data_IF_190609075010
#
_entry.id   IF_190609075010
#
_cell.length_a   1.000
_cell.length_b   1.000
_cell.length_c   1.000
_cell.angle_alpha   90.00
_cell.angle_beta   90.00
_cell.angle_gamma   90.00
#
_symmetry.space_group_name_H-M   'P 1'
#
loop_
_entity.id
_entity.type
_entity.pdbx_description
1 polymer ?
#
# COMPACT_ATOMS: atom_id res chain seq x y z
N UNK A 1 -0.70 19.21 11.76
CA UNK A 1 -0.16 17.79 11.28
C UNK A 1 0.52 17.75 10.18
N UNK A 2 1.77 16.92 10.21
CA UNK A 2 1.95 16.81 9.35
C UNK A 2 1.46 16.27 7.48
N UNK A 3 1.85 17.00 6.50
CA UNK A 3 1.11 15.77 5.26
C UNK A 3 1.64 14.57 5.14
N UNK A 4 2.91 14.37 5.32
CA UNK A 4 3.66 13.17 4.64
C UNK A 4 4.70 12.88 6.45
N UNK A 5 4.27 11.86 6.92
CA UNK A 5 5.50 11.10 8.26
C UNK A 5 6.61 10.56 7.70
N UNK A 6 7.28 11.18 8.75
CA UNK A 6 8.97 10.85 9.07
C UNK A 6 8.78 9.48 9.97
N UNK A 7 8.54 8.01 9.42
CA UNK A 7 8.73 7.01 9.76
C UNK A 7 9.92 6.78 10.31
N UNK A 8 11.13 7.49 9.90
CA UNK A 8 12.56 7.11 11.10
C UNK A 8 12.48 7.97 12.60
N UNK A 9 11.61 8.91 12.57
CA UNK A 9 11.68 9.32 14.00
C UNK A 9 10.62 8.56 14.99
N UNK A 10 9.51 8.33 14.11
CA UNK A 10 8.74 7.78 14.69
C UNK A 10 7.33 6.41 14.00
N UNK A 11 8.01 5.20 14.50
CA UNK A 11 7.18 4.30 13.38
C UNK A 11 5.87 3.70 14.15
N UNK A 12 5.70 4.18 15.43
CA UNK A 12 4.37 3.60 15.95
C UNK A 12 3.42 4.56 15.62
N UNK A 13 2.15 3.98 15.07
CA UNK A 13 0.76 4.83 14.50
C UNK A 13 -0.43 4.25 15.48
N UNK A 14 -1.38 5.25 15.51
CA UNK A 14 -2.61 4.70 16.31
C UNK A 14 -3.47 3.89 14.82
N UNK A 15 -2.97 3.79 13.74
CA UNK A 15 -3.54 2.93 13.14
C UNK A 15 -2.91 1.98 12.14
N UNK A 16 -3.27 1.18 11.31
CA UNK A 16 -2.83 0.20 10.73
C UNK A 16 -2.78 0.41 9.21
N UNK A 17 -3.27 1.47 8.85
CA UNK A 17 -4.31 1.93 7.53
C UNK A 17 -3.08 2.43 6.56
N UNK A 18 -1.98 3.56 7.47
CA UNK A 18 -0.86 3.61 6.32
C UNK A 18 0.15 2.55 6.02
N UNK A 19 0.24 1.21 6.56
CA UNK A 19 0.66 0.09 5.76
C UNK A 19 -0.16 -0.81 4.73
N UNK A 20 -1.69 -0.25 5.16
CA UNK A 20 -2.50 -1.26 4.22
C UNK A 20 -2.68 -0.77 2.42
N UNK A 21 -2.83 0.78 2.89
CA UNK A 21 -3.22 1.83 1.53
C UNK A 21 -1.69 1.46 0.78
N UNK A 22 -0.56 1.64 1.25
CA UNK A 22 0.49 1.73 0.95
C UNK A 22 0.83 0.37 0.20
N UNK A 23 0.38 -0.76 0.82
CA UNK A 23 0.75 -2.37 0.33
C UNK A 23 -0.34 -2.67 -1.09
N UNK A 24 -1.23 -1.63 -1.05
CA UNK A 24 -2.31 -1.87 -2.04
C UNK A 24 -1.99 -1.24 -3.27
N UNK A 25 -1.31 0.23 -3.05
CA UNK A 25 -0.99 1.26 -4.34
C UNK A 25 0.13 0.41 -4.61
N UNK A 26 0.93 0.13 -3.99
CA UNK A 26 2.73 0.05 -4.67
C UNK A 26 2.18 -1.47 -5.46
N UNK A 27 1.42 -2.16 -5.11
CA UNK A 27 1.10 -3.58 -5.37
C UNK A 27 0.13 -3.31 -6.88
N UNK A 28 -0.75 -2.47 -7.03
CA UNK A 28 -1.58 -1.89 -7.82
C UNK A 28 -0.66 -1.42 -9.34
N UNK A 29 0.30 -0.36 -8.53
CA UNK A 29 1.22 0.20 -9.23
C UNK A 29 1.97 -0.71 -10.12
N UNK A 30 2.72 -1.72 -9.42
CA UNK A 30 3.69 -2.26 -9.83
C UNK A 30 2.93 -3.51 -10.51
N UNK A 31 1.87 -3.91 -10.64
CA UNK A 31 1.13 -4.92 -11.59
C UNK A 31 0.81 -4.23 -12.84
N UNK A 32 0.23 -2.91 -12.64
CA UNK A 32 0.00 -2.84 -13.95
C UNK A 32 1.24 -2.28 -14.66
N UNK A 33 2.64 -1.53 -13.81
CA UNK A 33 3.48 -2.02 -14.90
C UNK A 33 4.62 -3.16 -15.27
N UNK A 34 4.01 -4.21 -14.40
CA UNK A 34 4.63 -5.99 -14.44
C UNK A 34 3.62 -5.65 -16.22
N UNK A 35 2.82 -5.89 -15.92
CA UNK A 35 1.23 -6.23 -16.86
C UNK A 35 1.37 -4.83 -18.44
N UNK A 36 2.02 -3.72 -17.94
CA UNK A 36 2.55 -2.97 -19.60
C UNK A 36 3.79 -3.36 -19.93
N UNK A 37 4.45 -4.49 -19.64
CA UNK A 37 6.13 -5.01 -20.22
C UNK A 37 5.71 -5.60 -21.42
N UNK A 38 5.87 -5.28 -22.64
CA UNK A 38 6.09 -5.83 -23.56
C UNK A 38 7.37 -6.57 -24.23
N UNK A 39 7.24 -7.74 -23.62
CA UNK A 39 8.48 -8.78 -23.96
C UNK A 39 8.45 -9.13 -25.16
N UNK A 40 7.83 -9.18 -26.32
CA UNK A 40 7.65 -9.71 -27.39
C UNK A 40 8.63 -8.69 -28.44
N UNK A 41 8.29 -7.65 -28.03
CA UNK A 41 9.23 -6.72 -28.63
C UNK A 41 10.54 -6.68 -28.59
N UNK A 42 10.91 -7.49 -27.11
CA UNK A 42 12.39 -7.25 -27.07
C UNK A 42 12.70 -8.34 -27.77
N UNK A 43 12.42 -9.42 -27.55
CA UNK A 43 12.58 -10.78 -28.71
C UNK A 43 13.03 -10.50 -30.33
N UNK A 44 12.61 -9.33 -30.89
CA UNK A 44 12.34 -8.58 -31.93
C UNK A 44 13.24 -8.19 -32.55
N UNK A 45 13.54 -7.26 -31.46
CA UNK A 45 14.87 -6.02 -31.35
C UNK A 45 16.00 -6.12 -31.80
N UNK A 46 16.23 -5.76 -32.78
CA UNK A 46 17.48 -5.97 -33.75
C UNK A 46 18.51 -5.81 -33.05
N UNK A 47 19.49 -7.35 -32.64
CA UNK A 47 20.62 -6.96 -32.15
C UNK A 47 21.82 -6.05 -32.20
N UNK A 48 21.84 -5.09 -33.12
CA UNK A 48 22.81 -4.47 -33.65
C UNK A 48 22.91 -3.00 -32.85
N UNK A 49 22.06 -2.88 -32.09
CA UNK A 49 22.34 -1.82 -31.03
C UNK A 49 22.63 -1.67 -29.35
N UNK A 50 23.01 -2.50 -29.05
CA UNK A 50 23.78 -2.83 -27.95
C UNK A 50 25.40 -3.03 -27.90
N UNK A 51 25.90 -2.04 -28.18
CA UNK A 51 27.50 -1.90 -28.36
C UNK A 51 28.43 -3.11 -27.58
N UNK A 52 27.71 -4.01 -26.90
CA UNK A 52 28.67 -5.22 -26.09
C UNK A 52 27.38 -5.97 -26.11
N UNK A 53 27.63 -7.05 -27.20
CA UNK A 53 26.42 -8.43 -27.16
C UNK A 53 26.35 -8.73 -25.91
N UNK A 54 25.43 -8.68 -24.88
CA UNK A 54 24.96 -9.24 -23.77
C UNK A 54 24.65 -10.87 -24.13
N UNK A 55 25.68 -11.29 -24.06
CA UNK A 55 26.13 -12.77 -24.30
C UNK A 55 25.18 -14.02 -23.14
N UNK A 56 24.07 -13.76 -22.87
CA UNK A 56 23.34 -14.51 -21.98
C UNK A 56 23.28 -16.31 -22.54
N UNK A 57 24.28 -16.92 -21.89
CA UNK A 57 24.02 -18.12 -22.06
C UNK A 57 22.45 -18.71 -22.41
N UNK A 58 22.25 -18.96 -23.34
CA UNK A 58 20.87 -19.28 -23.97
C UNK A 58 19.61 -18.04 -23.95
N UNK A 59 19.67 -17.11 -24.54
CA UNK A 59 19.53 -15.61 -24.63
C UNK A 59 17.70 -16.32 -25.51
N UNK A 60 18.02 -17.23 -26.04
CA UNK A 60 16.54 -17.59 -26.93
C UNK A 60 15.39 -17.97 -25.91
N UNK A 61 16.11 -19.13 -25.10
CA UNK A 61 15.40 -19.57 -23.83
C UNK A 61 14.90 -18.72 -22.68
N UNK A 62 16.29 -17.86 -22.20
CA UNK A 62 15.71 -16.55 -21.40
C UNK A 62 14.46 -15.29 -22.05
N UNK A 63 14.38 -15.36 -23.48
CA UNK A 63 13.61 -14.41 -23.44
C UNK A 63 12.09 -15.07 -23.96
N UNK A 64 11.97 -16.55 -24.07
CA UNK A 64 10.93 -17.03 -24.02
C UNK A 64 10.27 -17.35 -22.85
N UNK A 65 11.00 -17.31 -21.46
CA UNK A 65 10.24 -17.87 -20.11
C UNK A 65 10.02 -16.25 -19.62
N UNK A 66 10.49 -14.86 -20.20
CA UNK A 66 10.11 -13.81 -19.56
C UNK A 66 8.46 -13.44 -19.26
N UNK A 67 7.56 -13.89 -20.46
CA UNK A 67 6.32 -13.38 -20.46
C UNK A 67 5.64 -14.43 -19.12
N UNK A 68 6.35 -15.96 -19.24
CA UNK A 68 5.79 -16.62 -18.42
C UNK A 68 5.79 -16.16 -16.45
N UNK A 69 7.38 -15.53 -16.53
CA UNK A 69 7.86 -14.90 -15.28
C UNK A 69 7.21 -13.76 -15.16
N UNK A 70 6.70 -12.71 -16.01
CA UNK A 70 5.32 -11.70 -16.11
C UNK A 70 4.30 -11.65 -15.25
N UNK A 71 4.10 -13.12 -15.74
CA UNK A 71 2.58 -13.36 -15.06
C UNK A 71 2.45 -13.91 -13.99
N UNK A 72 3.91 -15.06 -13.88
CA UNK A 72 3.94 -15.25 -12.58
C UNK A 72 3.91 -14.21 -11.63
N UNK A 73 4.89 -12.95 -11.68
CA UNK A 73 4.67 -12.14 -10.77
C UNK A 73 3.83 -11.09 -10.70
N UNK A 74 2.78 -10.92 -11.79
CA UNK A 74 1.10 -10.87 -11.64
C UNK A 74 0.57 -11.37 -10.74
N UNK A 75 0.70 -12.54 -10.51
CA UNK A 75 -0.36 -13.80 -9.77
C UNK A 75 0.35 -13.02 -8.84
N UNK A 76 1.48 -13.17 -8.61
CA UNK A 76 2.05 -12.99 -6.77
C UNK A 76 1.85 -11.91 -6.28
N UNK A 77 1.39 -10.60 -7.07
CA UNK A 77 1.46 -8.95 -6.40
C UNK A 77 -0.21 -9.33 -6.57
N UNK A 78 -0.71 -9.67 -7.17
CA UNK A 78 -2.42 -9.85 -6.67
C UNK A 78 -2.53 -10.89 -5.11
N UNK A 79 -1.81 -11.31 -4.89
CA UNK A 79 -1.66 -12.13 -3.76
C UNK A 79 -1.17 -11.11 -2.71
N UNK A 80 0.20 -10.29 -2.92
CA UNK A 80 0.49 -9.20 -2.37
C UNK A 80 -0.59 -8.11 -1.90
N UNK A 81 -1.27 -7.96 -2.50
CA UNK A 81 -2.51 -6.70 -2.39
C UNK A 81 -3.36 -6.78 -2.31
N UNK A 82 -3.71 -8.29 -1.69
CA UNK A 82 -4.47 -9.20 -0.82
C UNK A 82 -3.77 -9.04 0.75
N UNK A 83 -2.47 -9.22 0.60
CA UNK A 83 -1.52 -9.47 2.07
C UNK A 83 -1.92 -10.99 2.28
N UNK A 84 -1.98 -11.81 1.64
CA UNK A 84 -1.89 -13.33 1.70
C UNK A 84 -0.62 -13.83 1.27
N UNK A 85 -0.10 -14.47 2.50
CA UNK A 85 1.24 -15.27 2.79
C UNK A 85 2.66 -14.20 2.04
N UNK A 86 2.20 -12.68 2.15
CA UNK A 86 3.06 -11.45 2.21
C UNK A 86 4.93 -11.58 2.29
N UNK A 87 5.07 -12.15 2.93
CA UNK A 87 6.62 -12.78 3.27
C UNK A 87 7.03 -13.43 2.02
N UNK A 88 6.27 -14.17 1.62
CA UNK A 88 6.30 -15.21 0.23
C UNK A 88 6.31 -14.65 -0.87
N UNK A 89 4.81 -14.65 -1.40
CA UNK A 89 4.46 -13.34 -2.29
C UNK A 89 5.24 -12.02 -2.55
N UNK A 90 5.25 -11.56 -1.43
CA UNK A 90 6.55 -10.34 -1.66
C UNK A 90 7.64 -10.14 -1.64
N UNK A 91 8.32 -11.69 -1.41
CA UNK A 91 9.15 -11.80 -1.64
C UNK A 91 9.58 -12.91 -3.20
N UNK A 92 9.21 -13.42 -3.42
CA UNK A 92 9.24 -13.62 -4.84
C UNK A 92 9.24 -13.21 -5.97
N UNK A 93 7.87 -11.89 -5.54
CA UNK A 93 7.32 -11.03 -6.31
C UNK A 93 8.65 -10.11 -7.21
N UNK A 94 9.01 -9.41 -5.53
CA UNK A 94 9.84 -8.47 -5.72
C UNK A 94 11.13 -9.13 -6.38
N UNK A 95 11.83 -10.35 -5.95
CA UNK A 95 13.33 -11.14 -6.72
C UNK A 95 12.61 -11.38 -8.36
N UNK A 96 11.93 -11.74 -8.24
CA UNK A 96 11.73 -11.75 -10.00
C UNK A 96 11.27 -10.77 -10.74
N UNK A 97 10.91 -9.48 -10.18
CA UNK A 97 10.80 -8.68 -10.69
C UNK A 97 12.24 -7.75 -11.28
N UNK A 98 12.75 -7.95 -9.53
CA UNK A 98 14.26 -7.75 -9.73
C UNK A 98 15.08 -7.94 -10.90
N UNK A 99 15.30 -9.41 -11.42
CA UNK A 99 15.61 -10.40 -12.25
C UNK A 99 15.05 -9.97 -13.74
N UNK A 100 13.73 -9.85 -13.95
CA UNK A 100 13.71 -8.90 -15.32
C UNK A 100 13.88 -7.42 -15.17
N UNK A 101 14.03 -6.42 -14.23
CA UNK A 101 14.40 -5.05 -14.50
C UNK A 101 15.93 -5.49 -14.57
N UNK A 102 16.86 -6.26 -14.01
CA UNK A 102 17.86 -6.31 -14.58
C UNK A 102 17.94 -6.53 -16.21
N UNK A 103 17.53 -7.37 -16.60
CA UNK A 103 17.32 -7.81 -18.40
C UNK A 103 17.05 -6.50 -18.95
N UNK A 104 15.91 -5.83 -18.51
CA UNK A 104 15.40 -4.97 -19.06
C UNK A 104 16.57 -3.57 -18.97
N UNK A 105 17.18 -3.07 -17.97
CA UNK A 105 18.13 -2.33 -17.92
C UNK A 105 19.38 -2.75 -18.37
N UNK A 106 19.74 -4.06 -18.69
CA UNK A 106 21.26 -4.37 -20.25
C UNK A 106 20.15 -3.97 -21.78
N UNK A 107 19.32 -4.01 -21.74
CA UNK A 107 18.61 -3.91 -22.89
C UNK A 107 18.66 -2.31 -23.13
N UNK A 108 18.00 -1.55 -22.32
CA UNK A 108 17.53 -0.51 -22.43
C UNK A 108 17.55 0.11 -20.78
N UNK A 109 18.61 0.89 -20.86
CA UNK A 109 18.94 1.89 -19.73
C UNK A 109 17.99 2.83 -19.49
N UNK A 110 16.73 3.10 -18.56
CA UNK A 110 15.80 4.39 -18.62
C UNK A 110 15.35 4.45 -16.94
N UNK A 111 15.40 5.82 -16.66
CA UNK A 111 14.87 5.96 -15.48
C UNK A 111 13.72 5.78 -15.30
N UNK A 112 12.79 5.33 -15.94
CA UNK A 112 11.88 4.30 -15.65
C UNK A 112 11.99 2.99 -15.43
N UNK A 113 13.32 1.98 -15.50
CA UNK A 113 13.56 0.84 -15.01
C UNK A 113 13.68 0.47 -13.71
N UNK A 114 14.71 1.94 -13.38
CA UNK A 114 15.52 1.91 -12.59
C UNK A 114 14.71 2.29 -11.37
N UNK A 115 13.32 2.93 -11.34
CA UNK A 115 12.76 3.47 -10.52
C UNK A 115 11.65 2.43 -10.23
N UNK A 116 11.68 0.90 -10.82
CA UNK A 116 10.66 -0.10 -10.15
C UNK A 116 11.69 -0.75 -9.75
N UNK A 117 13.03 -0.24 -9.96
CA UNK A 117 14.24 -1.04 -8.49
C UNK A 117 13.52 -1.07 -7.37
N UNK A 118 13.34 0.16 -6.84
CA UNK A 118 12.80 1.38 -5.75
C UNK A 118 11.50 0.20 -5.64
N UNK A 119 10.74 0.15 -6.25
CA UNK A 119 9.26 -0.11 -5.75
C UNK A 119 9.53 -2.01 -5.51
N UNK A 120 10.35 -2.41 -6.11
CA UNK A 120 11.14 -3.82 -5.91
C UNK A 120 11.57 -4.24 -4.43
N UNK A 121 12.28 -2.74 -3.85
CA UNK A 121 12.72 -3.05 -2.36
C UNK A 121 11.89 -2.72 -1.43
N UNK A 122 10.84 -1.99 -1.97
CA UNK A 122 10.06 -1.37 -0.82
C UNK A 122 8.75 -2.61 -0.55
N UNK A 123 8.79 -3.47 -2.29
CA UNK A 123 7.87 -4.62 -2.01
C UNK A 123 8.60 -5.74 -0.85
N UNK A 124 9.58 -5.51 -1.12
CA UNK A 124 10.77 -6.56 -0.49
C UNK A 124 10.83 -6.32 1.08
N UNK A 125 10.59 -4.99 1.58
CA UNK A 125 10.89 -4.96 3.06
C UNK A 125 9.26 -4.76 3.33
N UNK A 126 7.90 -5.15 2.71
CA UNK A 126 6.81 -5.27 3.07
C UNK A 126 7.37 -7.01 3.60
N UNK A 127 7.62 -7.55 2.86
CA UNK A 127 7.66 -9.39 2.85
C UNK A 127 8.85 -9.62 4.02
N UNK A 128 9.79 -8.67 4.34
CA UNK A 128 10.50 -8.94 5.46
C UNK A 128 9.58 -8.53 6.59
N UNK A 129 8.98 -7.56 6.60
CA UNK A 129 8.43 -6.99 8.28
C UNK A 129 6.65 -7.28 7.70
N UNK A 130 6.27 -8.12 7.37
CA UNK A 130 5.04 -8.57 7.22
C UNK A 130 3.92 -8.69 8.16
N UNK A 131 4.55 -9.38 9.12
CA UNK A 131 3.81 -9.29 10.83
C UNK A 131 2.90 -8.19 11.06
N UNK A 132 3.60 -6.51 11.02
CA UNK A 132 3.15 -5.62 10.85
C UNK A 132 1.85 -5.05 9.93
N UNK A 133 2.01 -5.63 9.27
CA UNK A 133 0.42 -5.31 8.45
C UNK A 133 -0.71 -6.30 9.08
N UNK A 134 -1.60 -5.57 9.96
CA UNK A 134 -2.81 -6.20 10.52
C UNK A 134 -4.00 -5.98 9.46
N UNK A 135 -3.92 -5.53 8.15
CA UNK A 135 -4.89 -5.11 7.32
C UNK A 135 -4.10 -5.80 6.37
N UNK A 136 -4.53 -7.19 6.85
CA UNK A 136 -3.96 -8.60 5.76
C UNK A 136 -4.68 -9.79 5.58
N UNK A 137 -4.69 -10.44 4.87
CA UNK A 137 -5.67 -11.68 5.00
C UNK A 137 -4.74 -12.80 5.80
N UNK A 138 -3.11 -12.51 5.97
CA UNK A 138 -2.52 -13.42 6.93
C UNK A 138 -3.08 -12.87 7.90
N UNK A 139 -3.06 -11.35 8.81
CA UNK A 139 -3.02 -11.15 9.62
C UNK A 139 -4.96 -11.48 10.09
N UNK A 140 -5.85 -11.72 9.53
CA UNK A 140 -6.78 -12.63 9.79
C UNK A 140 -6.87 -13.84 9.77
N UNK A 141 -5.69 -14.36 9.34
CA UNK A 141 -5.91 -16.29 9.38
C UNK A 141 -4.60 -16.07 10.72
N UNK A 142 -4.02 -15.02 11.41
CA UNK A 142 -3.02 -15.31 12.89
C UNK A 142 -4.25 -15.66 13.90
N UNK A 143 -5.26 -15.22 13.41
CA UNK A 143 -6.46 -14.80 14.40
C UNK A 143 -6.81 -15.74 14.91
N UNK A 144 -7.15 -17.09 13.64
CA UNK A 144 -7.42 -18.34 13.85
C UNK A 144 -7.00 -19.00 15.09
N UNK A 145 -5.36 -19.02 15.42
CA UNK A 145 -4.69 -19.52 16.37
C UNK A 145 -4.88 -18.59 18.26
N UNK A 146 -5.97 -17.54 18.38
CA UNK A 146 -6.26 -17.07 18.96
C UNK A 146 -7.17 -17.82 20.06
N UNK A 147 -7.78 -17.48 21.15
CA UNK A 147 -8.43 -18.13 22.23
C UNK A 147 -9.36 -17.05 21.77
N UNK A 148 -11.10 -17.19 22.04
CA UNK A 148 -12.30 -16.72 22.10
C UNK A 148 -12.02 -15.10 22.87
N UNK A 149 -11.34 -15.67 23.88
CA UNK A 149 -11.09 -14.51 25.21
C UNK A 149 -10.42 -13.10 24.56
N UNK A 150 -9.46 -13.60 23.87
CA UNK A 150 -8.02 -12.79 23.48
C UNK A 150 -8.78 -11.75 22.33
N UNK A 151 -9.95 -12.44 21.32
CA UNK A 151 -10.38 -12.14 20.18
C UNK A 151 -11.42 -10.86 20.65
N UNK A 152 -11.99 -11.40 22.10
CA UNK A 152 -12.93 -10.74 23.11
C UNK A 152 -12.30 -9.20 23.44
N UNK A 153 -11.20 -9.43 24.08
CA UNK A 153 -10.37 -8.53 24.75
C UNK A 153 -9.75 -7.32 23.70
N UNK A 154 -9.79 -7.52 22.38
CA UNK A 154 -9.37 -6.89 21.31
C UNK A 154 -10.71 -6.28 20.44
N UNK A 155 -11.82 -6.77 20.33
CA UNK A 155 -13.28 -6.23 20.57
C UNK A 155 -13.22 -5.22 20.97
N UNK A 156 -13.09 -5.50 22.23
CA UNK A 156 -13.43 -4.59 23.36
C UNK A 156 -12.37 -3.44 23.88
N UNK A 157 -11.58 -3.13 22.80
CA UNK A 157 -10.18 -1.57 22.84
C UNK A 157 -9.36 -2.36 24.09
N UNK A 158 -9.53 -3.70 25.11
CA UNK A 158 -8.39 -3.94 26.12
C UNK A 158 -7.56 -3.31 26.23
N UNK A 159 -6.74 -3.28 24.24
CA UNK A 159 -5.53 -3.61 24.05
C UNK A 159 -4.78 -2.59 23.61
N UNK A 160 -4.08 -1.75 23.93
CA UNK A 160 -3.27 -0.70 23.26
C UNK A 160 -2.65 -0.84 22.14
N UNK A 161 -3.79 0.04 21.01
CA UNK A 161 -3.61 0.59 19.60
C UNK A 161 -2.47 1.15 19.25
N UNK A 162 -1.24 0.58 19.43
CA UNK A 162 0.01 0.97 18.43
C UNK A 162 0.68 0.31 17.18
N UNK A 163 0.60 0.53 16.19
CA UNK A 163 0.93 -0.21 15.04
C UNK A 163 2.33 0.41 15.07
N UNK A 164 3.44 -0.84 14.61
CA UNK A 164 4.72 -0.53 14.15
C UNK A 164 4.72 -0.40 12.24
N UNK A 165 4.91 0.45 12.05
CA UNK A 165 5.47 1.08 10.47
C UNK A 165 6.58 0.76 9.73
N UNK A 166 7.57 -0.08 10.03
CA UNK A 166 8.84 -1.33 9.88
C UNK A 166 9.25 -0.56 8.47
N UNK A 167 8.19 -1.51 7.87
CA UNK A 167 8.34 -1.31 6.25
C UNK A 167 8.37 0.07 5.85
N UNK A 168 7.72 1.37 6.10
CA UNK A 168 7.66 2.38 5.68
C UNK A 168 8.70 3.41 6.15
N UNK A 169 9.65 2.62 7.54
CA UNK A 169 10.67 3.23 8.05
C UNK A 169 11.56 3.24 7.58
N UNK A 170 12.19 1.74 7.10
CA UNK A 170 12.88 1.77 6.28
C UNK A 170 12.72 1.78 4.61
N UNK A 171 11.39 2.18 4.23
CA UNK A 171 11.58 2.08 2.58
C UNK A 171 11.56 4.03 2.78
N UNK A 172 11.22 4.53 3.90
CA UNK A 172 11.87 5.93 3.62
C UNK A 172 13.13 6.27 4.01
N UNK A 173 14.11 5.33 4.85
CA UNK A 173 15.31 5.57 4.71
C UNK A 173 16.03 5.08 3.36
N UNK A 174 15.70 4.08 2.85
CA UNK A 174 16.06 3.65 0.90
C UNK A 174 15.86 4.82 0.58
N UNK A 175 14.68 4.91 -0.10
CA UNK A 175 14.98 5.89 -0.81
C UNK A 175 15.00 7.69 -1.12
N UNK A 176 15.57 7.80 0.48
CA UNK A 176 16.32 8.63 1.07
C UNK A 176 17.80 8.49 0.45
N UNK A 177 18.74 7.38 0.66
CA UNK A 177 19.95 7.21 0.57
C UNK A 177 19.83 6.95 -0.91
N UNK A 178 18.70 6.47 -2.06
CA UNK A 178 19.24 6.67 -3.31
C UNK A 178 19.10 7.95 -4.12
N UNK A 179 17.96 8.47 -3.29
CA UNK A 179 18.03 10.26 -4.13
C UNK A 179 19.66 10.94 -3.51
N UNK A 180 20.25 10.73 -2.26
CA UNK A 180 21.32 10.80 -2.02
C UNK A 180 22.59 10.70 -3.19
N UNK A 181 22.26 9.14 -3.50
CA UNK A 181 23.36 8.12 -3.96
C UNK A 181 23.13 9.21 -5.74
N UNK A 182 21.96 9.16 -6.13
CA UNK A 182 21.55 10.14 -7.92
C UNK A 182 22.46 11.49 -7.52
N UNK A 183 22.83 12.43 -6.59
CA UNK A 183 23.23 13.37 -6.36
C UNK A 183 24.88 13.51 -6.46
N UNK A 184 25.08 12.40 -6.12
CA UNK A 184 26.69 11.70 -5.40
C UNK A 184 27.01 11.26 -6.57
N UNK A 185 26.69 10.46 -7.28
CA UNK A 185 26.61 9.63 -8.68
C UNK A 185 27.39 10.50 -9.87
N UNK A 186 26.61 12.12 -9.91
CA UNK A 186 26.86 13.07 -10.31
C UNK A 186 27.92 13.81 -10.45
N UNK A 187 28.24 13.91 -9.26
CA UNK A 187 29.69 14.34 -8.65
C UNK A 187 30.30 13.59 -8.30
N UNK A 188 30.43 12.31 -8.42
CA UNK A 188 31.90 11.67 -9.18
C UNK A 188 31.70 11.44 -10.37
N UNK A 189 31.01 11.23 -11.32
CA UNK A 189 31.15 10.85 -12.97
C UNK A 189 31.75 12.31 -13.65
N UNK A 190 31.48 12.78 -12.98
CA UNK A 190 31.93 14.07 -14.08
C UNK A 190 32.48 15.11 -13.41
N UNK A 191 33.49 16.21 -14.24
CA UNK A 191 34.06 17.58 -13.37
C UNK A 191 33.12 18.27 -12.53
N UNK A 192 33.14 18.45 -11.21
CA UNK A 192 32.98 18.93 -10.46
C UNK A 192 31.99 20.80 -10.72
N UNK A 193 32.97 21.08 -11.40
CA UNK A 193 33.15 22.90 -12.02
C UNK A 193 32.12 22.59 -13.22
N UNK A 194 31.59 21.28 -13.80
CA UNK A 194 31.04 21.56 -14.96
C UNK A 194 29.41 21.26 -14.36
N UNK A 195 29.53 20.40 -13.60
CA UNK A 195 27.72 20.00 -12.54
C UNK A 195 27.81 21.70 -12.10
N UNK A 196 28.63 21.70 -11.30
CA UNK A 196 28.40 23.40 -10.70
C UNK A 196 28.06 24.32 -11.09
N UNK A 197 28.51 24.50 -13.05
CA UNK A 197 27.89 25.35 -13.59
C UNK A 197 26.30 25.73 -14.09
N UNK A 198 25.98 25.00 -13.97
CA UNK A 198 24.79 24.65 -14.30
C UNK A 198 24.86 24.45 -16.12
N UNK A 199 25.67 24.77 -16.68
CA UNK A 199 25.83 23.97 -18.13
C UNK A 199 25.14 23.03 -18.60
N UNK A 200 25.56 22.00 -17.46
CA UNK A 200 24.90 20.41 -18.01
C UNK A 200 23.38 20.33 -18.12
N UNK A 201 22.72 20.89 -16.93
CA UNK A 201 21.31 21.09 -16.99
C UNK A 201 21.18 21.53 -18.53
N UNK A 202 21.57 22.17 -19.16
CA UNK A 202 21.00 23.24 -20.44
C UNK A 202 21.67 22.61 -21.57
N UNK A 203 22.59 21.58 -21.50
CA UNK A 203 23.22 20.58 -22.57
C UNK A 203 22.07 19.73 -22.41
N UNK A 204 21.42 19.20 -21.45
CA UNK A 204 20.50 18.04 -21.30
C UNK A 204 19.23 18.90 -21.82
N UNK A 205 18.61 19.85 -21.52
CA UNK A 205 17.49 20.00 -22.16
C UNK A 205 18.07 20.40 -23.61
N UNK A 206 18.93 20.80 -24.35
CA UNK A 206 18.97 20.46 -25.84
C UNK A 206 19.86 19.81 -26.54
N UNK A 207 19.81 18.32 -25.76
CA UNK A 207 19.87 17.17 -26.05
C UNK A 207 18.57 16.90 -26.25
N UNK A 208 17.92 16.67 -25.07
CA UNK A 208 16.76 15.95 -25.15
C UNK A 208 15.34 16.82 -26.10
N UNK A 209 15.51 18.34 -26.17
CA UNK A 209 15.16 18.73 -27.77
C UNK A 209 15.21 18.55 -28.51
N UNK A 210 16.64 18.16 -28.96
CA UNK A 210 16.75 17.50 -30.13
C UNK A 210 16.19 16.07 -30.36
N UNK A 211 17.13 15.74 -29.73
CA UNK A 211 16.60 14.00 -29.32
C UNK A 211 15.33 13.29 -29.45
N UNK A 212 14.28 14.37 -29.27
CA UNK A 212 12.49 13.91 -29.38
C UNK A 212 12.26 15.34 -30.12
N UNK A 213 12.44 16.16 -30.69
CA UNK A 213 12.10 17.09 -31.90
C UNK A 213 10.90 17.67 -30.80
N UNK A 214 10.77 18.05 -29.73
CA UNK A 214 9.61 18.90 -29.08
C UNK A 214 10.38 20.06 -28.57
N UNK A 215 9.95 21.37 -29.07
CA UNK A 215 10.40 22.52 -27.83
C UNK A 215 9.89 22.29 -26.79
N UNK A 216 10.67 22.59 -25.78
CA UNK A 216 10.23 22.44 -24.31
C UNK A 216 10.07 24.17 -23.58
N UNK A 217 8.69 24.69 -23.62
CA UNK A 217 8.37 26.16 -23.30
C UNK A 217 9.22 26.39 -21.40
N UNK A 218 9.00 25.61 -21.01
CA UNK A 218 9.61 25.52 -19.44
C UNK A 218 11.53 24.92 -19.49
N UNK A 219 12.26 24.63 -20.48
CA UNK A 219 13.51 24.71 -20.42
C UNK A 219 14.20 25.60 -21.12
N UNK A 220 13.80 26.32 -22.41
CA UNK A 220 13.79 27.29 -22.66
C UNK A 220 14.79 28.33 -22.13
N UNK A 221 13.55 29.34 -20.75
CA UNK A 221 14.66 29.52 -19.52
C UNK A 221 15.91 29.62 -18.79
N UNK A 222 16.30 27.92 -18.98
CA UNK A 222 17.00 27.45 -18.45
C UNK A 222 18.59 27.68 -18.99
N UNK A 223 17.98 27.50 -20.80
CA UNK A 223 18.86 27.39 -21.81
C UNK A 223 19.38 28.72 -21.91
N UNK A 224 18.45 29.78 -21.67
CA UNK A 224 19.06 31.38 -22.15
C UNK A 224 19.72 31.47 -21.30
N UNK A 225 19.23 31.37 -19.83
CA UNK A 225 19.89 32.01 -18.11
C UNK A 225 20.78 30.92 -17.65
N UNK A 226 22.34 31.22 -17.62
CA UNK A 226 22.82 30.62 -17.03
C UNK A 226 22.90 30.64 -14.90
N UNK A 227 22.53 31.68 -14.88
CA UNK A 227 21.92 31.72 -13.51
C UNK A 227 21.14 31.17 -12.83
N UNK A 228 19.68 31.30 -13.69
CA UNK A 228 18.49 29.91 -13.69
C UNK A 228 18.74 28.80 -13.97
N UNK A 229 19.53 27.94 -14.64
CA UNK A 229 20.46 26.94 -14.76
C UNK A 229 21.55 26.40 -13.68
N UNK A 230 22.14 26.97 -13.07
CA UNK A 230 23.10 26.97 -11.73
C UNK A 230 22.24 26.67 -10.50
N UNK A 231 21.13 27.67 -10.32
CA UNK A 231 20.00 28.01 -9.62
C UNK A 231 18.71 26.64 -9.50
N UNK A 232 18.53 25.85 -10.45
CA UNK A 232 17.96 24.88 -10.77
C UNK A 232 18.68 23.76 -10.26
N UNK A 233 20.57 23.68 -10.67
CA UNK A 233 21.06 22.36 -10.41
C UNK A 233 21.02 22.16 -9.23
N UNK A 234 22.04 23.61 -8.27
CA UNK A 234 22.09 23.50 -6.90
C UNK A 234 20.78 23.36 -5.73
N UNK A 235 19.50 23.71 -6.62
CA UNK A 235 18.29 23.78 -6.11
C UNK A 235 17.37 22.09 -5.72
N UNK A 236 18.40 21.59 -6.95
CA UNK A 236 18.03 19.90 -7.01
C UNK A 236 18.77 18.99 -5.96
N UNK A 237 20.55 20.00 -6.12
CA UNK A 237 21.28 18.90 -5.09
C UNK A 237 20.40 18.90 -3.68
N UNK A 238 20.09 19.77 -2.91
CA UNK A 238 19.87 20.43 -1.98
C UNK A 238 18.34 20.03 -1.74
N UNK A 239 17.38 19.55 -2.39
CA UNK A 239 16.39 19.01 -2.43
C UNK A 239 16.23 17.62 -2.14
N UNK A 240 17.70 16.69 -3.00
CA UNK A 240 17.56 15.33 -3.20
C UNK A 240 18.42 15.16 -2.06
N UNK A 241 19.35 15.80 -1.45
CA UNK A 241 19.70 15.63 0.03
C UNK A 241 19.04 16.02 1.18
N UNK A 242 17.90 17.24 0.96
CA UNK A 242 17.21 17.35 2.31
C UNK A 242 16.07 16.76 2.78
N UNK A 243 16.09 15.17 2.05
CA UNK A 243 15.01 13.72 2.88
C UNK A 243 15.86 13.78 3.41
N UNK A 244 17.19 13.00 2.95
CA UNK A 244 17.83 12.25 4.02
C UNK A 244 18.08 12.85 5.48
N UNK A 245 18.57 14.46 4.91
CA UNK A 245 18.95 15.51 6.39
C UNK A 245 17.41 15.21 6.86
N UNK A 246 16.59 15.57 6.50
CA UNK A 246 15.05 15.09 7.04
C UNK A 246 14.57 13.99 8.09
N UNK A 247 15.19 13.34 7.41
CA UNK A 247 15.05 11.51 8.18
C UNK A 247 15.44 11.32 9.36
N UNK A 248 17.26 11.54 8.78
CA UNK A 248 17.57 11.30 10.10
C UNK A 248 17.65 12.22 10.93
N UNK A 249 17.44 13.54 10.89
CA UNK A 249 17.64 14.35 12.48
C UNK A 249 15.92 14.34 12.81
N UNK A 250 15.51 13.25 12.76
CA UNK A 250 13.78 13.06 13.03
C UNK A 250 13.18 14.64 12.80
N UNK A 251 13.32 15.48 11.75
CA UNK A 251 12.00 16.41 11.77
C UNK A 251 11.00 16.49 10.61
N UNK A 252 10.56 17.11 10.26
CA UNK A 252 8.94 16.85 9.54
C UNK A 252 9.60 16.73 7.91
N UNK A 253 9.33 15.48 7.18
CA UNK A 253 9.57 15.56 5.95
C UNK A 253 8.97 15.75 4.62
N UNK A 254 7.89 16.71 5.34
CA UNK A 254 6.71 17.09 4.41
C UNK A 254 7.40 18.04 2.98
N UNK A 255 8.44 19.41 3.63
CA UNK A 255 8.88 19.92 2.79
C UNK A 255 9.66 19.57 1.13
N UNK A 256 10.62 18.34 2.17
CA UNK A 256 11.77 17.72 1.20
C UNK A 256 10.65 16.68 0.60
N UNK A 257 9.62 16.46 0.97
CA UNK A 257 9.44 15.09 -0.37
C UNK A 257 7.85 16.16 -1.28
N UNK A 258 7.90 17.61 -1.19
CA UNK A 258 7.22 18.31 -1.59
C UNK A 258 8.08 18.61 -2.59
N UNK A 259 9.28 19.07 -2.09
CA UNK A 259 10.30 19.69 -2.84
C UNK A 259 11.19 18.34 -4.30
N UNK A 260 11.04 17.29 -3.51
CA UNK A 260 10.93 16.20 -4.94
C UNK A 260 10.16 15.99 -5.93
N UNK A 261 8.59 15.78 -5.48
CA UNK A 261 7.85 15.71 -6.19
C UNK A 261 7.48 17.45 -7.30
N UNK A 262 8.34 17.90 -6.99
CA UNK A 262 8.25 19.27 -7.48
C UNK A 262 9.35 19.20 -8.83
N UNK A 263 10.50 18.94 -8.05
CA UNK A 263 11.61 18.25 -8.86
C UNK A 263 11.37 17.32 -9.78
N UNK A 264 10.26 16.65 -9.77
CA UNK A 264 9.96 15.66 -10.76
C UNK A 264 9.23 16.48 -11.97
N UNK A 265 8.29 16.95 -11.30
CA UNK A 265 7.64 17.61 -12.32
C UNK A 265 8.40 18.50 -13.21
N UNK A 266 9.02 19.22 -12.31
CA UNK A 266 10.10 20.34 -13.42
C UNK A 266 10.76 19.49 -14.11
N UNK A 267 11.22 18.59 -14.11
CA UNK A 267 12.19 17.01 -15.20
C UNK A 267 11.10 17.16 -16.16
N UNK A 268 9.73 16.79 -15.93
CA UNK A 268 8.86 16.46 -16.97
C UNK A 268 8.82 17.50 -17.79
N UNK A 269 8.77 19.01 -17.25
CA UNK A 269 8.21 19.69 -18.17
C UNK A 269 9.55 20.59 -18.99
N UNK A 270 10.86 20.04 -18.21
CA UNK A 270 11.64 21.08 -19.20
C UNK A 270 12.21 20.01 -19.59
N UNK A 271 12.85 18.54 -19.28
CA UNK A 271 13.49 16.82 -20.17
C UNK A 271 12.45 16.89 -20.61
N UNK A 272 11.44 16.74 -20.43
CA UNK A 272 10.22 15.42 -21.00
C UNK A 272 10.38 14.14 -20.91
N UNK A 273 11.25 14.08 -19.40
CA UNK A 273 11.10 12.78 -19.03
C UNK A 273 10.35 12.65 -17.73
N UNK A 274 10.25 11.28 -17.90
CA UNK A 274 8.48 10.55 -17.32
C UNK A 274 8.60 9.73 -16.24
N UNK A 275 8.98 10.22 -14.95
CA UNK A 275 9.75 10.11 -13.40
C UNK A 275 8.31 9.86 -12.58
N UNK A 276 6.72 9.22 -13.70
CA UNK A 276 5.86 9.13 -12.69
C UNK A 276 6.03 8.28 -11.52
N UNK A 277 6.69 7.12 -11.85
CA UNK A 277 6.55 6.26 -10.98
C UNK A 277 8.02 7.12 -9.45
N UNK A 278 8.25 7.75 -9.19
CA UNK A 278 9.02 8.31 -8.07
C UNK A 278 7.59 9.68 -7.22
N UNK A 279 6.92 9.97 -8.32
CA UNK A 279 5.83 11.11 -7.34
C UNK A 279 4.76 10.13 -6.79
N UNK A 280 4.85 8.73 -6.91
CA UNK A 280 3.94 7.72 -6.39
C UNK A 280 4.53 7.43 -5.24
N UNK A 281 6.22 7.02 -5.19
CA UNK A 281 6.64 6.56 -4.56
C UNK A 281 6.95 7.48 -3.30
N UNK A 282 7.18 8.75 -3.66
CA UNK A 282 6.99 9.47 -2.61
C UNK A 282 5.51 10.08 -1.44
N UNK A 283 4.45 9.59 -2.44
CA UNK A 283 3.03 9.76 -2.00
C UNK A 283 2.69 8.41 -0.98
N UNK A 284 3.64 7.42 -1.31
CA UNK A 284 3.61 6.18 0.41
C UNK A 284 3.60 7.07 1.53
N UNK A 285 4.59 7.62 1.43
CA UNK A 285 5.00 8.29 2.68
C UNK A 285 3.91 8.70 3.12
N UNK A 286 2.61 9.70 2.93
CA UNK A 286 1.69 10.51 3.16
C UNK A 286 1.14 9.88 4.18
N UNK A 287 0.28 10.51 5.75
CA UNK A 287 -0.48 10.17 6.45
C UNK A 287 -1.56 9.78 5.68
N UNK A 288 -1.79 8.28 5.42
CA UNK A 288 -3.45 8.10 4.70
C UNK A 288 -4.15 7.96 6.02
N UNK A 289 -3.75 7.60 7.20
CA UNK A 289 -4.29 7.34 8.77
C UNK A 289 -5.30 8.72 8.69
N UNK A 290 -4.90 9.82 8.09
CA UNK A 290 -5.11 11.24 8.57
C UNK A 290 -6.23 11.77 7.52
N UNK A 291 -5.59 11.05 6.41
CA UNK A 291 -7.27 11.20 5.21
C UNK A 291 -8.13 10.00 5.27
N UNK A 292 -7.97 8.93 5.59
CA UNK A 292 -8.99 8.03 6.08
C UNK A 292 -9.88 8.45 7.02
N UNK A 293 -9.60 9.33 8.14
CA UNK A 293 -10.07 9.72 9.22
C UNK A 293 -11.19 10.75 8.73
N UNK A 294 -10.48 11.41 8.01
CA UNK A 294 -11.40 12.72 7.49
C UNK A 294 -12.46 12.04 6.27
N UNK A 295 -12.05 10.79 5.80
CA UNK A 295 -13.47 10.16 5.22
C UNK A 295 -14.30 9.68 5.91
N UNK A 296 -13.58 8.68 6.92
CA UNK A 296 -14.39 7.82 7.55
C UNK A 296 -15.72 9.01 8.09
N UNK A 297 -17.20 8.73 8.47
CA UNK A 297 -18.21 9.00 9.08
C UNK A 297 -17.77 9.04 10.41
N UNK A 298 -17.87 10.11 11.13
CA UNK A 298 -17.96 10.08 12.92
C UNK A 298 -19.45 9.27 13.21
N UNK A 299 -20.11 9.11 12.93
CA UNK A 299 -21.48 8.85 13.72
C UNK A 299 -21.49 7.38 14.55
N UNK A 300 -21.93 7.26 15.49
CA UNK A 300 -21.35 5.97 16.38
C UNK A 300 -22.96 5.00 15.84
N UNK A 301 -22.04 3.89 16.26
CA UNK A 301 -22.52 2.73 16.39
C UNK A 301 -22.18 1.82 16.69
N UNK A 302 -23.28 0.45 17.12
CA UNK A 302 -22.90 -0.25 17.92
C UNK A 302 -23.24 -1.06 17.78
N UNK A 303 -21.72 -2.46 17.34
CA UNK A 303 -22.13 -3.82 17.32
C UNK A 303 -22.21 -4.48 18.07
N UNK A 304 -23.64 -5.38 18.34
CA UNK A 304 -23.24 -6.51 19.17
C UNK A 304 -23.39 -7.83 18.63
N UNK A 305 -22.43 -8.69 18.88
CA UNK A 305 -21.94 -10.06 18.81
C UNK A 305 -22.42 -11.16 19.42
N UNK A 306 -21.81 -12.10 19.18
CA UNK A 306 -22.12 -13.04 19.66
C UNK A 306 -20.23 -13.78 20.05
N UNK A 307 -20.14 -13.17 21.74
CA UNK A 307 -19.08 -13.62 22.47
C UNK A 307 -18.51 -14.84 22.69
N UNK A 308 -19.45 -15.97 22.11
CA UNK A 308 -18.85 -17.54 22.32
C UNK A 308 -18.41 -17.88 21.03
N UNK A 309 -19.08 -17.43 19.52
CA UNK A 309 -18.77 -17.91 18.54
C UNK A 309 -17.37 -17.05 17.90
N UNK A 310 -16.25 -17.95 18.10
CA UNK A 310 -14.75 -17.72 17.43
C UNK A 310 -14.83 -17.51 15.84
N UNK A 311 -15.93 -17.68 14.88
CA UNK A 311 -15.77 -17.23 14.04
C UNK A 311 -16.33 -15.65 13.68
N UNK A 312 -17.44 -15.49 14.39
CA UNK A 312 -17.67 -13.88 14.23
C UNK A 312 -16.81 -12.81 15.25
N UNK A 313 -16.69 -13.22 15.99
CA UNK A 313 -15.46 -12.08 16.87
C UNK A 313 -14.33 -12.12 16.43
N UNK A 314 -13.62 -12.96 15.23
CA UNK A 314 -12.19 -13.21 14.12
C UNK A 314 -12.70 -11.89 12.99
N UNK A 315 -14.11 -12.37 12.71
CA UNK A 315 -14.74 -11.31 11.22
C UNK A 315 -14.86 -10.27 11.84
N UNK A 316 -14.88 -9.95 12.81
CA UNK A 316 -15.10 -8.60 13.56
C UNK A 316 -13.74 -7.92 13.79
N UNK A 317 -12.79 -8.58 14.00
CA UNK A 317 -11.30 -7.65 14.21
C UNK A 317 -11.17 -6.95 13.53
N UNK A 318 -10.71 -6.89 12.29
CA UNK A 318 -10.84 -6.27 11.23
C UNK A 318 -11.11 -4.90 10.96
N UNK A 319 -12.31 -4.87 11.46
CA UNK A 319 -13.01 -3.01 11.47
C UNK A 319 -12.86 -2.67 12.95
N UNK A 320 -12.26 -2.88 13.73
CA UNK A 320 -11.62 -2.67 15.42
C UNK A 320 -10.69 -2.25 14.44
N UNK A 321 -9.52 -2.62 13.48
CA UNK A 321 -8.53 -2.27 12.71
C UNK A 321 -8.83 -1.02 11.76
N UNK A 322 -10.07 -1.08 11.48
CA UNK A 322 -10.20 0.06 10.35
C UNK A 322 -10.97 1.30 11.03
N UNK A 323 -11.49 1.16 12.03
CA UNK A 323 -11.95 2.07 12.66
C UNK A 323 -11.37 3.06 13.78
N UNK A 324 -10.92 3.87 12.76
CA UNK A 324 -9.96 5.10 12.86
C UNK A 324 -9.89 6.62 13.60
N UNK A 325 -11.81 6.62 13.80
CA UNK A 325 -12.27 7.20 14.17
C UNK A 325 -13.02 7.00 15.75
N UNK A 326 -12.50 5.56 16.15
CA UNK A 326 -13.62 5.04 17.43
C UNK A 326 -14.76 5.27 17.17
N UNK A 327 -15.87 5.29 16.51
CA UNK A 327 -16.90 5.58 15.87
C UNK A 327 -17.88 4.61 15.96
N UNK A 328 -17.01 3.11 16.08
CA UNK A 328 -17.82 1.44 16.21
C UNK A 328 -17.84 1.23 17.53
N UNK A 329 -18.41 0.63 18.74
CA UNK A 329 -18.46 -0.21 19.93
C UNK A 329 -19.12 -1.05 19.57
N UNK A 330 -17.65 -2.26 20.21
CA UNK A 330 -18.16 -3.64 19.87
C UNK A 330 -18.74 -3.84 21.13
N UNK A 331 -19.66 -4.57 21.06
CA UNK A 331 -20.56 -5.17 22.66
C UNK A 331 -20.85 -6.88 22.91
N UNK A 332 -20.26 -7.31 23.64
CA UNK A 332 -20.44 -8.55 23.44
C UNK A 332 -22.54 -8.96 24.11
N UNK A 333 -22.59 -10.05 23.36
CA UNK A 333 -24.42 -10.38 23.79
C UNK A 333 -24.57 -10.37 24.89
N UNK A 334 -23.51 -10.91 25.65
CA UNK A 334 -23.51 -11.41 27.10
C UNK A 334 -23.81 -10.36 27.74
N UNK A 335 -23.23 -9.07 27.67
CA UNK A 335 -23.09 -8.11 28.57
C UNK A 335 -24.15 -7.09 27.68
N UNK A 336 -24.35 -6.97 26.92
CA UNK A 336 -25.47 -5.82 26.22
C UNK A 336 -26.56 -5.37 27.31
N UNK A 337 -26.90 -4.43 27.20
CA UNK A 337 -27.57 -3.77 28.38
C UNK A 337 -28.76 -4.15 28.28
N UNK A 338 -29.60 -4.63 28.92
CA UNK A 338 -31.34 -4.82 29.17
C UNK A 338 -32.12 -3.71 28.86
N UNK A 339 -31.73 -2.63 28.41
CA UNK A 339 -32.58 -1.58 28.10
C UNK A 339 -33.41 -1.96 26.60
N UNK A 340 -34.85 -1.20 26.73
CA UNK A 340 -36.32 -1.74 25.96
C UNK A 340 -35.72 -1.03 24.15
N UNK A 341 -34.56 -1.33 23.48
CA UNK A 341 -35.16 -2.29 22.44
C UNK A 341 -35.38 -3.27 22.43
N UNK A 342 -36.84 -3.69 21.79
CA UNK A 342 -37.10 -4.86 22.51
C UNK A 342 -37.10 -6.54 22.50
N UNK A 343 -36.78 -6.62 23.55
CA UNK A 343 -36.05 -8.12 23.51
C UNK A 343 -36.77 -9.25 22.01
N UNK A 344 -38.22 -8.43 21.96
CA UNK A 344 -39.24 -9.31 21.01
C UNK A 344 -38.37 -8.87 19.63
N UNK A 345 -37.89 -7.89 19.66
CA UNK A 345 -37.15 -7.60 18.02
C UNK A 345 -36.01 -7.95 17.90
N UNK A 346 -35.09 -8.44 19.04
CA UNK A 346 -33.94 -8.76 19.42
C UNK A 346 -33.80 -10.10 18.63
N UNK A 347 -33.99 -11.22 17.99
CA UNK A 347 -33.55 -12.42 17.86
C UNK A 347 -32.01 -12.47 18.29
N UNK A 348 -32.13 -12.93 19.55
CA UNK A 348 -30.53 -13.55 20.36
C UNK A 348 -30.19 -14.80 19.31
N UNK A 349 -31.07 -15.20 18.61
CA UNK A 349 -30.20 -16.14 17.03
C UNK A 349 -29.99 -15.28 15.89
N UNK A 350 -29.96 -13.90 15.97
CA UNK A 350 -29.21 -13.48 14.60
C UNK A 350 -27.56 -12.90 15.77
N UNK A 351 -26.70 -13.50 14.75
CA UNK A 351 -25.28 -13.37 15.45
C UNK A 351 -24.66 -11.86 14.87
N UNK A 352 -24.94 -11.04 14.16
CA UNK A 352 -24.66 -9.80 14.20
C UNK A 352 -26.00 -9.21 14.50
N UNK A 353 -25.97 -7.82 15.15
CA UNK A 353 -26.77 -6.95 15.25
C UNK A 353 -25.74 -5.28 15.09
N UNK A 354 -26.37 -4.56 13.87
CA UNK A 354 -25.70 -3.41 14.13
C UNK A 354 -27.05 -2.03 14.49
N UNK A 355 -26.36 -1.29 15.63
CA UNK A 355 -27.20 -0.54 15.66
C UNK A 355 -26.68 0.91 16.10
N UNK A 356 -27.14 2.02 14.80
CA UNK A 356 -27.41 3.34 14.71
C UNK A 356 -28.50 4.30 14.54
N UNK A 357 -28.32 5.52 15.02
CA UNK A 357 -29.30 6.35 14.91
C UNK A 357 -30.62 5.63 15.16
N UNK A 358 -30.86 4.41 16.11
CA UNK A 358 -31.87 3.89 16.36
C UNK A 358 -32.77 3.53 15.44
N UNK A 359 -31.59 2.97 14.55
CA UNK A 359 -31.77 1.91 13.49
C UNK A 359 -31.15 0.55 13.71
N UNK A 360 -32.16 -0.26 14.08
CA UNK A 360 -31.56 -1.73 14.38
C UNK A 360 -31.39 -2.83 12.73
N UNK A 361 -30.32 -3.24 12.85
CA UNK A 361 -30.49 -3.92 11.68
C UNK A 361 -29.46 -5.53 11.68
N UNK A 362 -29.68 -6.49 11.28
CA UNK A 362 -29.01 -7.75 11.65
C UNK A 362 -28.86 -8.40 10.54
N UNK A 363 -28.03 -9.38 10.75
CA UNK A 363 -27.57 -10.55 9.88
C UNK A 363 -26.51 -9.97 8.97
N UNK A 364 -26.73 -10.38 7.46
CA UNK A 364 -25.86 -10.05 6.61
C UNK A 364 -25.77 -8.34 6.56
N UNK A 365 -27.19 -7.89 6.22
CA UNK A 365 -27.42 -6.79 5.99
C UNK A 365 -26.28 -5.85 7.36
N UNK A 366 -26.29 -6.45 8.70
CA UNK A 366 -25.60 -5.90 9.44
C UNK A 366 -24.23 -5.40 9.28
N UNK A 367 -23.47 -6.39 8.87
CA UNK A 367 -22.39 -6.48 7.43
C UNK A 367 -21.95 -5.88 6.84
N UNK A 368 -22.74 -5.67 5.62
CA UNK A 368 -22.97 -4.86 5.07
C UNK A 368 -23.12 -3.42 5.08
N UNK A 369 -23.89 -2.89 5.95
CA UNK A 369 -24.03 -1.58 6.32
C UNK A 369 -22.73 -1.02 7.47
N UNK A 370 -21.78 -1.93 8.25
CA UNK A 370 -20.86 -1.93 8.87
C UNK A 370 -19.59 -1.49 7.91
N UNK A 371 -19.47 -2.47 6.87
CA UNK A 371 -18.89 -2.30 5.70
C UNK A 371 -18.56 -0.44 5.01
N UNK A 372 -19.81 -0.43 4.96
CA UNK A 372 -20.28 0.74 4.50
C UNK A 372 -20.28 2.00 4.85
N UNK A 373 -19.26 2.31 6.93
CA UNK A 373 -19.30 3.40 7.80
C UNK A 373 -17.71 3.83 7.15
N UNK A 374 -17.11 2.25 6.30
CA UNK A 374 -15.50 2.80 5.56
C UNK A 374 -15.44 2.89 4.38
N UNK A 375 -15.62 4.73 4.26
CA UNK A 375 -15.54 5.42 2.90
C UNK A 375 -14.81 4.63 1.80
N UNK A 376 -13.51 3.91 2.11
CA UNK A 376 -13.10 3.50 1.32
C UNK A 376 -13.70 1.86 0.66
N UNK A 377 -14.70 1.54 1.60
CA UNK A 377 -15.34 0.01 1.60
C UNK A 377 -16.52 0.15 0.94
N UNK A 378 -17.60 1.42 0.61
CA UNK A 378 -18.41 2.12 0.22
C UNK A 378 -18.93 0.98 -1.48
N UNK A 379 -17.77 1.03 -2.19
CA UNK A 379 -17.57 0.49 -3.20
C UNK A 379 -18.02 -1.23 -3.10
N UNK A 380 -17.63 -1.56 -2.16
CA UNK A 380 -18.04 -3.39 -2.01
C UNK A 380 -19.37 -3.39 -0.93
N UNK A 381 -19.14 -2.61 -0.34
CA UNK A 381 -21.18 -2.35 0.71
C UNK A 381 -22.32 -2.37 -0.53
N UNK A 382 -21.35 -1.27 -1.50
CA UNK A 382 -22.91 -1.22 -2.21
C UNK A 382 -22.74 -2.31 -3.03
N UNK A 383 -21.89 -3.36 -3.88
CA UNK A 383 -21.93 -4.49 -4.57
C UNK A 383 -22.87 -5.37 -3.81
N UNK A 384 -22.38 -5.45 -2.31
CA UNK A 384 -23.10 -6.78 -1.41
C UNK A 384 -24.82 -6.35 -1.38
N UNK A 385 -25.02 -5.06 -1.95
CA UNK A 385 -26.24 -4.42 -1.83
C UNK A 385 -27.33 -5.68 -3.23
N UNK A 386 -26.59 -5.90 -4.37
CA UNK A 386 -26.58 -6.34 -5.61
C UNK A 386 -27.48 -7.50 -5.45
N UNK A 387 -28.66 -7.57 -5.58
CA UNK A 387 -29.72 -9.21 -5.24
C UNK A 387 -28.76 -10.69 -5.49
N UNK A 388 -28.11 -10.66 -6.90
CA UNK A 388 -27.16 -11.73 -6.75
C UNK A 388 -26.30 -12.51 -5.45
N UNK A 389 -25.58 -10.72 -5.24
CA UNK A 389 -24.14 -10.83 -3.71
C UNK A 389 -25.25 -10.64 -2.79
N UNK A 390 -26.27 -9.99 -2.41
CA UNK A 390 -27.28 -10.34 -1.46
C UNK A 390 -27.38 -11.71 -0.73
N UNK A 391 -28.25 -12.45 -2.13
CA UNK A 391 -28.46 -13.38 -1.82
C UNK A 391 -27.65 -14.73 -1.16
N UNK A 392 -26.86 -14.78 -2.03
CA UNK A 392 -25.32 -15.65 -2.13
C UNK A 392 -24.99 -15.23 -0.52
N UNK A 393 -24.63 -14.00 0.05
CA UNK A 393 -23.97 -13.81 1.02
C UNK A 393 -25.00 -13.85 2.40
N UNK A 394 -26.46 -13.53 2.31
CA UNK A 394 -27.09 -13.93 2.89
C UNK A 394 -27.22 -15.52 3.18
N UNK A 395 -27.23 -16.16 1.86
CA UNK A 395 -27.41 -18.23 2.29
C UNK A 395 -25.74 -18.64 3.37
N UNK A 396 -24.57 -17.77 2.74
CA UNK A 396 -23.16 -18.22 3.34
C UNK A 396 -23.25 -17.72 4.87
N UNK A 397 -24.06 -16.39 5.30
CA UNK A 397 -24.03 -16.35 6.63
C UNK A 397 -25.14 -16.99 7.13
N UNK A 398 -26.72 -17.51 6.55
CA UNK A 398 -26.99 -18.76 7.27
C UNK A 398 -26.38 -19.85 7.63
N UNK A 399 -25.59 -20.25 6.85
CA UNK A 399 -24.59 -21.59 6.81
C UNK A 399 -23.91 -21.45 7.86
N UNK A 400 -23.41 -20.49 7.93
CA UNK A 400 -21.70 -19.85 9.31
C UNK A 400 -23.00 -19.74 10.90
N UNK A 401 -24.35 -19.48 10.79
CA UNK A 401 -24.95 -19.43 11.98
C UNK A 401 -25.40 -21.03 12.54
N UNK A 402 -25.87 -21.81 11.87
CA UNK A 402 -26.36 -23.06 13.26
C UNK A 402 -25.07 -23.67 13.51
N UNK A 403 -23.54 -23.62 14.24
CA UNK A 403 -22.31 -24.27 14.38
C UNK A 403 -22.72 -23.74 15.97
N UNK A 404 -23.25 -22.97 15.55
CA UNK A 404 -23.35 -22.28 17.82
C UNK A 404 -24.64 -23.32 18.35
N UNK A 405 -25.23 -23.81 18.01
CA UNK A 405 -26.45 -24.85 18.73
C UNK A 405 -25.47 -25.64 19.66
N UNK A 406 -24.20 -26.65 18.72
CA UNK A 406 -23.89 -27.59 19.42
C UNK A 406 -22.69 -27.35 20.32
N UNK A 407 -22.54 -26.33 20.79
CA UNK A 407 -21.09 -26.02 22.15
C UNK A 407 -22.35 -25.41 23.02
N UNK A 408 -23.51 -25.29 23.31
CA UNK A 408 -24.08 -25.34 24.75
C UNK A 408 -24.00 -26.26 25.39
N UNK A 409 -23.29 -25.73 26.92
CA UNK A 409 -23.29 -27.24 27.63
C UNK A 409 -24.19 -27.48 28.49
N UNK A 410 -25.19 -26.80 28.06
CA UNK A 410 -26.56 -26.74 28.93
C UNK A 410 -27.25 -28.51 28.11
N UNK A 411 -26.73 -29.15 27.33
CA UNK A 411 -27.25 -30.34 26.25
C UNK A 411 -26.71 -31.20 26.78
N UNK A 412 -25.71 -31.50 27.55
CA UNK A 412 -24.59 -33.01 28.17
C UNK A 412 -25.69 -33.40 29.40
N UNK A 413 -26.40 -32.55 30.55
CA UNK A 413 -26.71 -32.58 31.52
C UNK A 413 -28.36 -33.65 32.06
N UNK A 414 -28.84 -33.73 30.68
CA UNK A 414 -30.25 -34.49 30.42
C UNK A 414 -30.09 -36.21 30.92
N UNK A 415 -29.63 -36.83 32.27
CA UNK A 415 -30.42 -37.69 32.44
C UNK A 415 -30.17 -39.04 31.53
N UNK A 416 -29.58 -40.14 32.29
CA UNK A 416 -29.68 -41.22 32.43
C UNK A 416 -29.55 -41.63 33.76
N UNK A 417 -30.99 -41.71 34.30
CA UNK A 417 -31.42 -42.37 35.64
C UNK A 417 -31.88 -43.35 35.19
#
# INVERSE_FOLDING_TARGET
MSAFVNYVADDARPSPVNLAVVRVLLGLYVLWRVLALEWGAYGEWPDFHVDETIGFLHQDLFFTLLPYQQWVVAALLVLFIVGYRTRWTGGLASLLLMHMLSVKATIYLAGTVESLFVCAYLILLFALFAEDDVLSVDAVRRTSDRSIAELNAVLRGETSRTYRMRALKWGLLAVAIIYVGSAWGKALNGPLEIWLSGTELQRDILFYGELTGIDRAFGAPLVDNELLAWVGFVGTALVQLSLLVAAVLGTSVTLPVLGLIGFHVAVILTLGLYFVDMILVLSLFAAWDVAHRRLATADEATVMYDDRCHAYARALVPFVHLDTTDSVRFVPQSSAPSTPIDRDVLDRDAALVLSHDGEVVEGYEASRRLLGRFGLLAPVAWVMGVSPVRAVGTRIYERLAPDRRRQSPDASTGGRH
#
